data_IF_803225692250
#
_entry.id   IF_803225692250
#
_cell.length_a   1.000
_cell.length_b   1.000
_cell.length_c   1.000
_cell.angle_alpha   90.00
_cell.angle_beta   90.00
_cell.angle_gamma   90.00
#
_symmetry.space_group_name_H-M   'P 1'
#
loop_
_entity.id
_entity.type
_entity.pdbx_description
1 polymer ?
#
# COMPACT_ATOMS: atom_id res chain seq x y z
N UNK A 1 1.40 -27.74 -4.73
CA UNK A 1 1.77 -26.57 -3.99
C UNK A 1 0.98 -25.67 -4.85
N UNK A 2 0.05 -24.79 -3.63
CA UNK A 2 -0.55 -23.49 -4.58
C UNK A 2 0.87 -22.66 -4.89
N UNK A 3 1.26 -22.15 -5.98
CA UNK A 3 2.06 -20.96 -5.82
C UNK A 3 1.31 -19.75 -5.80
N UNK A 4 2.21 -19.33 -5.18
CA UNK A 4 2.51 -17.71 -4.77
C UNK A 4 2.17 -16.68 -5.92
N UNK A 5 1.37 -15.13 -5.52
CA UNK A 5 1.63 -14.30 -6.54
C UNK A 5 2.89 -13.43 -6.60
N UNK A 6 3.07 -13.47 -7.92
CA UNK A 6 5.07 -13.15 -8.36
C UNK A 6 4.79 -12.33 -9.00
N UNK A 7 6.08 -11.53 -9.26
CA UNK A 7 5.77 -10.78 -11.00
C UNK A 7 5.90 -12.02 -12.22
N UNK A 8 6.88 -13.51 -11.62
CA UNK A 8 6.48 -14.38 -12.73
C UNK A 8 5.25 -15.06 -13.00
N UNK A 9 4.23 -14.97 -12.00
CA UNK A 9 3.15 -15.90 -11.94
C UNK A 9 2.07 -15.17 -12.63
N UNK A 10 2.54 -13.15 -12.86
CA UNK A 10 1.54 -12.22 -13.29
C UNK A 10 0.77 -12.53 -14.78
N UNK A 11 1.76 -13.35 -15.80
CA UNK A 11 0.72 -13.56 -16.93
C UNK A 11 0.68 -15.46 -17.06
N UNK A 12 0.43 -15.74 -15.93
CA UNK A 12 -0.36 -16.98 -15.80
C UNK A 12 -1.81 -16.90 -15.14
N UNK A 13 -1.74 -16.00 -14.59
CA UNK A 13 -3.60 -15.52 -14.16
C UNK A 13 -4.32 -15.50 -15.29
N UNK A 14 -5.50 -15.88 -14.71
CA UNK A 14 -6.94 -15.82 -15.30
C UNK A 14 -7.50 -14.43 -16.06
N UNK A 15 -7.78 -14.56 -17.07
CA UNK A 15 -7.77 -12.89 -18.29
C UNK A 15 -9.12 -12.40 -17.67
N UNK A 16 -9.95 -12.78 -16.64
CA UNK A 16 -11.03 -11.64 -15.75
C UNK A 16 -10.04 -11.13 -14.56
N UNK A 17 -8.85 -11.56 -14.42
CA UNK A 17 -8.20 -10.67 -13.33
C UNK A 17 -7.63 -9.52 -13.92
N UNK A 18 -7.53 -8.61 -13.30
CA UNK A 18 -6.96 -6.92 -13.94
C UNK A 18 -5.65 -7.07 -13.26
N UNK A 19 -4.75 -6.76 -14.48
CA UNK A 19 -3.07 -6.61 -13.38
C UNK A 19 -2.58 -5.59 -14.06
N UNK A 20 -1.42 -4.73 -13.56
CA UNK A 20 -0.93 -3.55 -13.68
C UNK A 20 -0.49 -3.76 -15.68
N UNK A 21 -0.88 -3.01 -16.33
CA UNK A 21 -0.17 -3.42 -17.71
C UNK A 21 0.88 -2.29 -17.71
N UNK A 22 1.79 -1.86 -16.96
CA UNK A 22 3.05 -2.08 -17.13
C UNK A 22 4.47 -2.87 -16.18
N UNK A 23 5.36 -2.60 -16.89
CA UNK A 23 6.28 -2.82 -16.98
C UNK A 23 6.83 -2.55 -15.02
N UNK A 24 7.30 -3.80 -14.10
CA UNK A 24 7.40 -3.05 -12.70
C UNK A 24 8.45 -3.18 -12.49
N UNK A 25 9.34 -3.76 -13.51
CA UNK A 25 11.38 -3.43 -13.62
C UNK A 25 11.69 -1.99 -13.54
N UNK A 26 10.38 -1.39 -14.16
CA UNK A 26 10.64 0.07 -14.60
C UNK A 26 10.38 1.48 -13.54
N UNK A 27 9.71 0.61 -12.28
CA UNK A 27 9.48 1.21 -11.20
C UNK A 27 10.12 2.05 -10.20
N UNK A 28 10.20 3.26 -9.91
CA UNK A 28 11.10 4.12 -9.22
C UNK A 28 9.93 4.14 -8.02
N UNK A 29 10.72 4.56 -6.39
CA UNK A 29 10.07 5.09 -5.60
C UNK A 29 9.75 6.01 -5.31
N UNK A 30 8.39 6.83 -5.60
CA UNK A 30 8.14 8.37 -5.37
C UNK A 30 7.60 8.99 -4.42
N UNK A 31 6.68 7.97 -3.86
CA UNK A 31 6.12 7.99 -2.32
C UNK A 31 7.07 6.96 -1.40
N UNK A 32 7.24 7.64 -0.32
CA UNK A 32 6.86 6.62 1.29
C UNK A 32 5.72 6.38 1.89
N UNK A 33 5.12 5.92 2.59
CA UNK A 33 4.08 5.70 2.83
C UNK A 33 4.24 4.78 3.88
N UNK A 34 3.53 5.67 5.81
CA UNK A 34 3.87 4.70 6.76
C UNK A 34 2.60 4.37 7.00
N UNK A 35 2.75 3.23 7.60
CA UNK A 35 1.52 2.57 7.78
C UNK A 35 0.80 1.88 7.08
N UNK A 36 1.43 1.04 6.13
CA UNK A 36 0.96 0.36 4.86
C UNK A 36 0.31 -1.02 5.00
N UNK A 37 -1.04 -0.37 5.92
CA UNK A 37 -2.20 -1.25 6.38
C UNK A 37 -3.07 -1.87 5.08
N UNK A 38 -4.52 -2.10 5.15
CA UNK A 38 -5.24 -3.09 4.35
C UNK A 38 -5.59 -1.56 3.87
N UNK A 39 -6.32 -0.53 5.01
CA UNK A 39 -6.87 0.88 4.07
C UNK A 39 -6.08 1.58 2.84
N UNK A 40 -5.06 1.56 3.33
CA UNK A 40 -3.74 2.08 2.33
C UNK A 40 -3.51 1.33 0.85
N UNK A 41 -3.58 0.00 1.12
CA UNK A 41 -3.27 -0.79 0.31
C UNK A 41 -4.79 -1.67 -1.02
N UNK A 42 -5.87 -1.19 -0.34
CA UNK A 42 -7.45 -0.63 -0.72
C UNK A 42 -7.42 0.51 -1.75
N UNK A 43 -7.10 1.47 -1.24
CA UNK A 43 -7.12 2.60 -1.65
C UNK A 43 -6.04 3.52 -1.86
N UNK A 44 -5.19 3.91 -1.34
CA UNK A 44 -4.19 5.32 -2.07
C UNK A 44 -3.05 4.81 -3.51
N UNK A 45 -3.03 2.74 -2.55
CA UNK A 45 -1.50 2.34 -3.63
C UNK A 45 -2.94 1.83 -4.94
N UNK A 46 -4.27 1.74 -4.48
CA UNK A 46 -5.09 1.39 -6.44
C UNK A 46 -5.16 2.72 -6.55
N UNK A 47 -5.34 3.92 -6.07
CA UNK A 47 -5.58 4.99 -6.79
C UNK A 47 -3.80 6.00 -7.66
N UNK A 48 -3.09 5.18 -6.96
CA UNK A 48 -1.46 5.27 -7.45
C UNK A 48 -1.11 4.36 -8.79
N UNK A 49 -1.83 2.93 -8.75
CA UNK A 49 -1.37 1.83 -9.71
C UNK A 49 -2.59 2.39 -10.81
N UNK A 50 -3.73 2.77 -10.58
CA UNK A 50 -4.59 3.52 -12.04
C UNK A 50 -3.44 4.94 -12.59
N UNK A 51 -3.49 5.86 -11.73
CA UNK A 51 -2.79 6.61 -11.64
C UNK A 51 -1.46 6.22 -12.64
N UNK A 52 -0.45 5.60 -12.46
CA UNK A 52 0.90 5.20 -13.13
C UNK A 52 0.20 4.78 -14.51
N UNK A 53 -0.73 3.93 -14.46
CA UNK A 53 -1.40 3.33 -15.67
C UNK A 53 -1.74 4.15 -16.92
N UNK A 54 -2.69 5.54 -16.15
CA UNK A 54 -2.84 6.21 -16.93
C UNK A 54 -1.93 7.21 -17.89
N UNK A 55 -0.77 7.42 -16.69
CA UNK A 55 0.27 8.34 -17.44
C UNK A 55 1.12 7.90 -17.61
N UNK A 56 1.65 6.55 -17.55
CA UNK A 56 2.69 5.63 -18.00
C UNK A 56 3.81 6.90 -17.36
N UNK A 57 4.19 7.22 -16.31
CA UNK A 57 4.36 7.83 -15.51
C UNK A 57 5.11 6.91 -13.74
N UNK A 58 5.84 6.01 -14.28
CA UNK A 58 6.24 4.99 -13.48
C UNK A 58 7.25 4.94 -12.24
N UNK A 59 7.48 6.81 -12.04
CA UNK A 59 8.26 7.48 -10.78
C UNK A 59 7.31 7.10 -9.40
N UNK A 60 5.88 7.32 -9.25
CA UNK A 60 5.31 7.04 -8.38
C UNK A 60 5.15 5.65 -7.58
N UNK A 61 5.82 4.62 -7.85
CA UNK A 61 6.34 3.36 -7.05
C UNK A 61 6.27 3.59 -5.74
N UNK A 62 5.50 3.12 -4.52
CA UNK A 62 5.58 2.77 -3.20
C UNK A 62 6.50 2.08 -2.31
N UNK A 63 7.09 2.89 -1.81
CA UNK A 63 8.18 1.96 -0.54
C UNK A 63 7.20 2.06 0.78
N UNK A 64 6.39 0.87 1.10
CA UNK A 64 5.61 0.66 2.33
C UNK A 64 6.45 1.06 3.42
N UNK A 65 5.74 1.28 4.64
CA UNK A 65 6.73 1.10 5.88
C UNK A 65 5.76 0.33 6.92
N UNK A 66 6.06 -0.46 7.41
CA UNK A 66 5.27 -1.02 8.82
C UNK A 66 6.21 -0.47 10.02
N UNK A 67 5.21 0.31 10.83
CA UNK A 67 5.92 0.86 12.05
C UNK A 67 5.88 0.17 13.06
N UNK A 68 5.72 -1.37 13.06
CA UNK A 68 5.76 -1.80 14.34
C UNK A 68 6.33 -3.64 13.75
N UNK A 69 5.53 -4.07 12.88
CA UNK A 69 4.98 -5.63 12.60
C UNK A 69 5.49 -5.22 11.49
N UNK A 70 6.80 -6.92 11.45
CA UNK A 70 6.77 -7.54 10.05
C UNK A 70 6.01 -8.53 9.40
N UNK A 71 4.89 -8.36 9.74
CA UNK A 71 4.11 -9.50 8.98
C UNK A 71 3.55 -9.13 7.37
N UNK A 72 3.32 -7.71 7.34
CA UNK A 72 3.16 -7.20 6.10
C UNK A 72 4.33 -7.45 5.03
N UNK A 73 5.50 -7.06 5.41
CA UNK A 73 6.79 -7.15 4.84
C UNK A 73 6.58 -8.61 4.54
N UNK A 74 6.19 -8.98 5.49
CA UNK A 74 6.50 -11.00 5.34
C UNK A 74 5.53 -11.45 4.03
N UNK A 75 4.34 -10.74 4.51
CA UNK A 75 3.62 -11.15 3.21
C UNK A 75 3.73 -10.99 1.99
N UNK A 76 4.37 -9.52 1.85
CA UNK A 76 4.38 -8.94 0.57
C UNK A 76 5.89 -9.34 -0.30
N UNK A 77 6.72 -9.43 0.50
CA UNK A 77 8.60 -9.50 -0.24
C UNK A 77 8.19 -11.10 -1.04
N UNK A 78 7.68 -11.85 -0.68
CA UNK A 78 7.61 -13.15 -1.56
C UNK A 78 6.66 -13.11 -2.86
N UNK A 79 5.80 -12.14 -2.29
CA UNK A 79 5.07 -11.53 -3.93
C UNK A 79 5.58 -10.68 -4.64
N UNK A 80 6.39 -10.03 -4.42
CA UNK A 80 7.83 -8.94 -4.82
C UNK A 80 6.21 -7.81 -4.44
N UNK A 81 6.25 -7.54 -3.97
CA UNK A 81 4.97 -6.63 -3.27
C UNK A 81 4.00 -6.18 -4.31
N UNK A 82 3.32 -7.65 -4.78
CA UNK A 82 2.18 -7.74 -5.33
C UNK A 82 1.28 -8.09 -4.39
N UNK A 83 -0.28 -7.31 -4.52
CA UNK A 83 -1.03 -8.55 -3.79
C UNK A 83 -2.65 -8.70 -4.36
N UNK A 84 -3.70 -8.98 -4.41
CA UNK A 84 -4.80 -9.08 -4.48
C UNK A 84 -6.16 -8.37 -4.42
N UNK A 85 -6.60 -7.57 -5.00
CA UNK A 85 -8.23 -6.74 -3.83
C UNK A 85 -9.11 -7.64 -4.61
N UNK A 86 -9.66 -8.12 -3.79
CA UNK A 86 -10.97 -8.53 -4.45
C UNK A 86 -12.34 -7.42 -4.03
N UNK A 87 -12.67 -6.64 -5.08
CA UNK A 87 -13.78 -5.50 -5.11
C UNK A 87 -15.17 -6.53 -5.21
N UNK A 88 -15.66 -6.20 -3.91
CA UNK A 88 -17.01 -7.10 -3.81
C UNK A 88 -18.49 -6.18 -3.99
N UNK A 89 -19.12 -6.36 -4.65
CA UNK A 89 -20.84 -5.77 -5.07
C UNK A 89 -22.01 -6.35 -5.33
N UNK A 90 -22.82 -5.76 -5.69
CA UNK A 90 -24.04 -6.40 -6.13
C UNK A 90 -24.71 -5.60 -7.19
N UNK A 91 -24.89 -6.84 -8.50
CA UNK A 91 -24.79 -6.04 -9.47
C UNK A 91 -26.75 -5.64 -9.57
N UNK A 92 -27.01 -5.24 -10.45
CA UNK A 92 -28.20 -4.19 -10.63
C UNK A 92 -29.26 -4.99 -10.64
N UNK A 93 -29.15 -6.54 -10.80
CA UNK A 93 -30.01 -7.42 -10.74
C UNK A 93 -30.07 -8.31 -9.13
N UNK A 94 -29.56 -7.37 -8.30
CA UNK A 94 -28.94 -8.25 -6.53
C UNK A 94 -28.05 -9.44 -6.36
N UNK A 95 -27.72 -9.84 -7.52
CA UNK A 95 -26.83 -10.85 -7.71
C UNK A 95 -24.87 -10.53 -7.25
N UNK A 96 -24.77 -11.30 -6.30
CA UNK A 96 -23.09 -10.77 -5.65
C UNK A 96 -22.24 -10.74 -7.08
N UNK A 97 -21.35 -10.13 -7.38
CA UNK A 97 -20.05 -9.69 -7.77
C UNK A 97 -19.05 -9.56 -7.19
N UNK A 98 -18.18 -9.99 -7.90
CA UNK A 98 -16.41 -10.30 -7.31
C UNK A 98 -16.00 -9.86 -8.35
N UNK A 99 -15.44 -8.71 -8.38
CA UNK A 99 -13.95 -8.49 -9.44
C UNK A 99 -12.43 -8.61 -8.67
N UNK A 100 -11.57 -9.36 -9.58
CA UNK A 100 -10.31 -9.14 -8.72
C UNK A 100 -9.33 -8.82 -9.51
N UNK A 101 -8.37 -7.50 -8.45
CA UNK A 101 -7.51 -6.70 -8.92
C UNK A 101 -6.15 -7.22 -8.90
N UNK A 102 -4.92 -7.33 -9.45
CA UNK A 102 -3.44 -7.19 -8.60
C UNK A 102 -3.29 -5.67 -8.65
N UNK A 103 -2.73 -5.23 -7.27
CA UNK A 103 -1.81 -3.93 -7.56
C UNK A 103 -0.57 -4.50 -7.23
N UNK A 104 0.00 -3.60 -8.00
CA UNK A 104 1.45 -3.33 -8.85
C UNK A 104 2.08 -2.16 -7.87
N UNK A 105 1.42 -0.94 -7.31
CA UNK A 105 1.87 0.26 -7.00
C UNK A 105 3.38 0.03 -6.05
N UNK A 106 3.16 -1.26 -5.47
CA UNK A 106 3.83 -1.69 -4.27
C UNK A 106 5.26 -2.15 -4.60
N UNK A 107 6.53 -1.35 -3.96
CA UNK A 107 7.67 -2.37 -4.77
C UNK A 107 8.33 -3.05 -3.50
N UNK A 108 8.55 -2.36 -2.02
CA UNK A 108 9.14 -2.95 -0.92
C UNK A 108 8.26 -2.19 0.26
N UNK A 109 8.37 -3.00 1.29
CA UNK A 109 8.27 -2.93 2.51
C UNK A 109 9.19 -3.00 3.29
N UNK A 110 9.45 -2.13 3.95
CA UNK A 110 10.45 -1.29 5.21
C UNK A 110 9.69 -2.23 6.89
N UNK A 111 10.53 -2.31 7.63
CA UNK A 111 10.00 -2.25 9.22
C UNK A 111 10.56 -1.17 9.90
N UNK A 112 10.09 -0.58 10.50
CA UNK A 112 10.49 0.97 11.03
C UNK A 112 11.28 0.29 12.44
N UNK A 113 10.88 -0.70 12.78
CA UNK A 113 11.32 -0.87 14.60
C UNK A 113 12.81 -1.69 14.24
N UNK A 114 13.59 -2.64 12.81
CA UNK A 114 14.50 -3.28 12.58
C UNK A 114 15.30 -1.88 12.07
N UNK A 115 14.99 -0.90 11.31
CA UNK A 115 16.26 0.15 10.74
C UNK A 115 15.26 1.18 10.64
N UNK A 116 14.74 2.18 11.63
CA UNK A 116 14.46 3.51 11.22
C UNK A 116 15.61 4.28 10.42
N UNK A 117 16.70 4.41 10.58
CA UNK A 117 17.64 5.33 9.75
C UNK A 117 18.09 4.78 8.66
N UNK A 118 17.24 3.33 7.66
CA UNK A 118 17.15 3.65 6.36
C UNK A 118 15.77 4.01 6.28
N UNK A 119 14.57 4.08 6.88
CA UNK A 119 13.48 4.59 6.51
C UNK A 119 13.41 5.96 6.28
N UNK A 120 14.25 6.86 7.50
CA UNK A 120 14.67 8.22 7.45
C UNK A 120 15.33 8.48 6.22
N UNK A 121 16.56 8.04 5.96
CA UNK A 121 17.11 8.11 4.71
C UNK A 121 16.47 8.09 3.29
N UNK A 122 15.29 7.04 3.42
CA UNK A 122 14.21 6.77 1.96
C UNK A 122 13.31 8.13 2.10
N UNK A 123 12.93 8.56 3.42
CA UNK A 123 12.29 10.16 3.69
C UNK A 123 12.69 10.92 2.76
N UNK A 124 14.19 10.78 2.97
CA UNK A 124 15.19 12.10 2.64
C UNK A 124 15.86 12.00 1.27
N UNK A 125 15.29 11.06 0.73
CA UNK A 125 15.85 10.98 -0.68
C UNK A 125 15.37 11.46 -1.67
N UNK A 126 16.15 12.21 -2.86
CA UNK A 126 15.50 13.21 -3.43
C UNK A 126 14.69 12.56 -4.78
N UNK A 127 14.13 11.31 -4.99
CA UNK A 127 13.47 11.12 -5.33
C UNK A 127 12.16 10.79 -4.75
N UNK A 128 12.14 10.79 -3.36
CA UNK A 128 10.85 11.07 -2.93
C UNK A 128 10.62 12.43 -2.49
N UNK A 129 8.91 12.42 -3.47
CA UNK A 129 8.05 13.20 -3.62
C UNK A 129 7.05 13.60 -2.44
N UNK A 130 6.04 12.49 -2.10
CA UNK A 130 5.39 12.30 -1.23
C UNK A 130 5.64 11.31 -0.19
N UNK A 131 5.51 11.84 1.10
CA UNK A 131 5.63 11.18 2.54
C UNK A 131 4.28 11.38 3.21
N UNK A 132 3.64 9.98 2.93
CA UNK A 132 2.60 10.03 3.62
C UNK A 132 1.74 9.00 4.56
N UNK A 133 1.24 9.01 5.58
CA UNK A 133 1.15 8.37 6.45
C UNK A 133 -0.48 7.40 6.60
N UNK A 134 -0.88 6.72 7.33
CA UNK A 134 -2.42 6.75 8.23
C UNK A 134 -2.17 6.52 9.11
N UNK A 135 -3.41 7.82 9.83
CA UNK A 135 -4.15 7.42 11.47
C UNK A 135 -4.94 7.20 11.67
N UNK A 136 -5.30 5.91 12.12
CA UNK A 136 -6.96 5.98 12.67
C UNK A 136 -7.03 6.73 13.68
N UNK A 137 -8.56 6.62 13.73
CA UNK A 137 -8.92 6.93 14.91
C UNK A 137 -8.27 6.61 16.30
N UNK A 138 -7.46 5.79 16.24
CA UNK A 138 -6.80 5.51 17.65
C UNK A 138 -5.29 6.62 18.16
N UNK A 139 -5.27 7.07 16.76
CA UNK A 139 -4.02 8.25 17.18
C UNK A 139 -4.77 9.66 17.11
N UNK A 140 -6.04 10.08 16.95
CA UNK A 140 -6.57 11.05 17.58
C UNK A 140 -6.58 11.15 18.77
N UNK A 141 -5.93 13.18 19.29
CA UNK A 141 -5.61 13.24 20.63
C UNK A 141 -7.00 13.20 21.24
N UNK A 142 -8.09 12.01 21.37
CA UNK A 142 -9.16 12.40 22.08
C UNK A 142 -9.06 10.83 22.90
N UNK A 143 -10.38 10.78 24.28
CA UNK A 143 -10.36 10.07 25.39
C UNK A 143 -11.73 9.43 24.63
N UNK A 144 -11.44 7.63 24.21
CA UNK A 144 -12.19 7.25 23.28
C UNK A 144 -13.38 7.08 23.91
N UNK A 145 -13.70 7.03 25.53
CA UNK A 145 -14.65 7.05 26.16
C UNK A 145 -15.69 8.00 26.20
N UNK A 146 -15.30 9.18 26.40
CA UNK A 146 -15.78 10.65 26.74
C UNK A 146 -15.88 11.03 25.20
N UNK A 147 -14.98 11.00 24.42
CA UNK A 147 -14.72 11.59 23.58
C UNK A 147 -13.96 13.24 23.23
N UNK A 148 -13.78 13.34 24.68
CA UNK A 148 -12.90 14.80 25.04
C UNK A 148 -11.57 15.05 24.52
N UNK A 149 -11.19 16.00 23.76
CA UNK A 149 -9.64 16.47 23.69
C UNK A 149 -8.70 15.87 24.55
N UNK A 150 -7.67 14.97 24.46
CA UNK A 150 -6.40 14.84 25.32
C UNK A 150 -5.52 16.12 25.53
N UNK A 151 -5.64 16.67 26.41
CA UNK A 151 -4.45 17.96 26.30
C UNK A 151 -3.11 17.69 26.41
N UNK A 152 -2.92 16.63 26.92
CA UNK A 152 -1.47 15.79 27.65
C UNK A 152 -0.90 14.90 25.88
N UNK A 153 -1.40 15.00 25.46
CA UNK A 153 -0.90 14.35 24.03
C UNK A 153 -0.88 15.61 23.00
N UNK A 154 -1.61 16.61 23.12
CA UNK A 154 -0.83 17.21 22.00
C UNK A 154 0.46 18.42 22.51
N UNK A 155 1.03 17.84 21.63
CA UNK A 155 2.44 18.23 21.49
C UNK A 155 2.66 19.77 21.04
N UNK A 156 2.67 20.89 21.86
CA UNK A 156 2.73 22.41 21.50
C UNK A 156 4.59 22.77 21.55
N UNK A 157 5.10 22.66 20.29
CA UNK A 157 6.19 23.54 20.58
C UNK A 157 6.01 25.21 20.56
#
# INVERSE_FOLDING_TARGET
MLERLNTESLTRLPADVEKPPYDRSRLTPGIVHLGLGAFHRAHQAVATDLAMTATQDLSWGILGVSLRSAATRDALTPQDGLYTLALRDTAPGGEPREQLRVVGAVQRVMVAEEDPNAVLERIAYPQTRIVSLTITEKGYSHEPATGHLRWDCLLYT
#
